data_IF_061994138170
#
_entry.id   IF_061994138170
#
_cell.length_a   1.000
_cell.length_b   1.000
_cell.length_c   1.000
_cell.angle_alpha   90.00
_cell.angle_beta   90.00
_cell.angle_gamma   90.00
#
_symmetry.space_group_name_H-M   'P 1'
#
loop_
_entity.id
_entity.type
_entity.pdbx_description
1 polymer ?
#
# COMPACT_ATOMS: atom_id res chain seq x y z
N UNK A 1 -19.12 -63.38 8.71
CA UNK A 1 -19.89 -63.47 10.15
C UNK A 1 -19.06 -62.02 10.63
N UNK A 2 -19.64 -60.80 10.94
CA UNK A 2 -19.41 -59.42 11.28
C UNK A 2 -18.70 -58.89 12.57
N UNK A 3 -17.84 -58.00 12.47
CA UNK A 3 -17.82 -56.70 13.10
C UNK A 3 -16.54 -55.57 12.84
N UNK A 4 -17.03 -54.63 12.47
CA UNK A 4 -16.69 -53.34 12.66
C UNK A 4 -16.55 -52.41 13.63
N UNK A 5 -16.02 -52.42 14.13
CA UNK A 5 -15.33 -51.74 15.65
C UNK A 5 -15.14 -50.03 14.88
N UNK A 6 -15.96 -49.10 15.00
CA UNK A 6 -16.33 -47.93 14.80
C UNK A 6 -15.39 -47.09 16.24
N UNK A 7 -14.58 -47.13 16.06
CA UNK A 7 -14.29 -45.78 17.55
C UNK A 7 -14.95 -44.44 16.95
N UNK A 8 -15.45 -43.84 17.49
CA UNK A 8 -15.60 -42.03 17.49
C UNK A 8 -14.89 -41.39 18.17
N UNK A 9 -14.10 -40.04 17.20
CA UNK A 9 -13.09 -39.05 17.73
C UNK A 9 -13.89 -38.29 18.27
N UNK A 10 -13.69 -38.26 19.54
CA UNK A 10 -13.87 -37.06 20.68
C UNK A 10 -13.65 -35.38 20.27
N UNK A 11 -13.79 -34.66 19.56
CA UNK A 11 -14.09 -33.32 19.11
C UNK A 11 -14.43 -32.50 20.30
N UNK A 12 -13.44 -32.14 21.43
CA UNK A 12 -13.38 -31.12 21.98
C UNK A 12 -13.59 -29.50 21.38
N UNK A 13 -14.92 -29.02 21.65
CA UNK A 13 -14.91 -27.96 20.96
C UNK A 13 -14.29 -26.88 22.00
N UNK A 14 -13.39 -25.95 21.76
CA UNK A 14 -12.98 -25.10 22.72
C UNK A 14 -13.70 -24.07 22.26
N UNK A 15 -13.87 -22.76 23.81
CA UNK A 15 -14.75 -22.08 23.34
C UNK A 15 -14.09 -21.08 23.08
N UNK A 16 -14.53 -20.01 22.20
CA UNK A 16 -13.56 -19.17 21.14
C UNK A 16 -14.05 -17.59 22.32
N UNK A 17 -12.54 -17.42 22.20
CA UNK A 17 -12.18 -15.85 23.29
C UNK A 17 -13.03 -14.96 22.05
N UNK A 18 -14.13 -14.30 23.27
CA UNK A 18 -15.02 -13.21 22.79
C UNK A 18 -14.06 -11.85 23.16
N UNK A 19 -13.57 -11.30 21.91
CA UNK A 19 -12.97 -9.84 21.99
C UNK A 19 -13.99 -8.99 22.24
N UNK A 20 -13.74 -8.45 23.26
CA UNK A 20 -15.19 -6.68 23.73
C UNK A 20 -14.62 -6.11 22.35
N UNK A 21 -16.31 -5.51 22.02
CA UNK A 21 -16.16 -4.51 21.16
C UNK A 21 -15.50 -3.29 21.85
N UNK A 22 -14.25 -2.70 21.48
CA UNK A 22 -13.97 -1.52 21.83
C UNK A 22 -15.15 -0.38 21.47
N UNK A 23 -15.56 0.59 22.58
CA UNK A 23 -16.49 1.28 22.22
C UNK A 23 -15.34 2.94 22.05
N UNK A 24 -15.45 2.98 20.78
CA UNK A 24 -14.95 4.65 21.01
C UNK A 24 -16.08 5.47 20.80
N UNK A 25 -16.20 6.19 21.88
CA UNK A 25 -17.29 7.11 21.90
C UNK A 25 -16.87 8.62 21.59
N UNK A 26 -17.20 8.70 20.24
CA UNK A 26 -16.76 9.88 18.67
C UNK A 26 -17.45 11.07 20.45
N UNK A 27 -15.92 12.15 20.51
CA UNK A 27 -16.68 13.21 21.15
C UNK A 27 -17.31 13.83 19.82
N UNK A 28 -18.89 13.90 19.98
CA UNK A 28 -19.39 14.95 18.95
C UNK A 28 -19.34 16.54 19.31
N UNK A 29 -17.95 17.16 18.39
CA UNK A 29 -17.76 18.25 18.79
C UNK A 29 -19.00 19.62 18.05
N UNK A 30 -19.52 20.06 19.16
CA UNK A 30 -20.60 21.30 19.12
C UNK A 30 -20.15 22.03 17.67
N UNK A 31 -20.86 21.68 16.86
CA UNK A 31 -21.38 22.71 15.87
C UNK A 31 -22.29 24.33 16.37
N UNK A 32 -21.47 25.00 16.52
CA UNK A 32 -21.91 26.45 16.95
C UNK A 32 -21.59 26.91 15.53
N UNK A 33 -22.98 27.16 14.63
CA UNK A 33 -22.82 28.13 13.67
C UNK A 33 -23.40 29.48 14.55
N UNK A 34 -22.46 30.83 14.14
CA UNK A 34 -22.57 31.82 14.26
C UNK A 34 -22.27 32.52 12.94
N UNK A 35 -23.28 33.26 12.37
CA UNK A 35 -23.33 33.86 11.29
C UNK A 35 -23.33 35.25 12.08
N UNK A 36 -21.93 35.96 11.55
CA UNK A 36 -21.71 37.71 11.90
C UNK A 36 -20.81 38.15 10.59
N UNK A 37 -21.89 38.64 9.55
CA UNK A 37 -21.37 39.06 9.07
C UNK A 37 -20.27 40.78 9.24
N UNK A 38 -19.22 40.37 9.16
CA UNK A 38 -18.64 42.18 9.62
C UNK A 38 -17.59 41.96 8.39
N UNK A 39 -17.32 42.99 8.01
CA UNK A 39 -16.40 43.63 6.57
C UNK A 39 -14.65 43.35 6.48
N UNK A 40 -14.22 43.07 5.58
CA UNK A 40 -12.62 42.79 5.50
C UNK A 40 -12.05 44.25 6.01
N UNK A 41 -11.74 44.50 7.03
CA UNK A 41 -10.84 45.67 7.74
C UNK A 41 -9.59 45.65 7.35
N UNK A 42 -9.21 45.64 6.10
CA UNK A 42 -7.68 46.04 6.15
C UNK A 42 -6.76 46.25 7.12
N UNK A 43 -6.26 45.04 7.96
CA UNK A 43 -4.85 45.09 8.62
C UNK A 43 -4.33 44.33 8.27
N UNK A 44 -3.26 44.35 7.10
CA UNK A 44 -2.06 43.79 6.84
C UNK A 44 -0.92 44.01 7.95
N UNK A 45 -1.22 43.08 8.74
CA UNK A 45 -0.10 42.34 10.09
C UNK A 45 0.92 42.14 9.29
N UNK A 46 1.54 42.33 8.09
CA UNK A 46 2.83 41.78 7.75
C UNK A 46 3.62 41.08 9.13
N UNK A 47 3.52 39.87 8.74
CA UNK A 47 4.57 38.75 9.46
C UNK A 47 5.25 38.46 9.12
N UNK A 48 6.41 38.98 9.43
CA UNK A 48 7.36 38.94 9.11
C UNK A 48 8.04 37.42 9.55
N UNK A 49 7.13 36.80 8.76
CA UNK A 49 7.75 35.08 8.05
C UNK A 49 9.07 34.94 7.99
N UNK A 50 10.22 35.43 8.61
CA UNK A 50 11.69 34.42 7.62
C UNK A 50 10.83 32.93 7.34
N UNK A 51 10.70 33.03 6.33
CA UNK A 51 10.76 31.37 6.23
C UNK A 51 12.01 30.90 6.89
N UNK A 52 11.93 29.57 7.82
CA UNK A 52 12.49 29.45 8.29
C UNK A 52 12.61 27.82 7.26
N UNK A 53 13.80 28.00 6.71
CA UNK A 53 14.21 27.48 5.37
C UNK A 53 14.21 26.08 5.16
N UNK A 54 13.86 25.23 6.16
CA UNK A 54 14.23 23.53 5.93
C UNK A 54 12.50 22.78 6.46
N UNK A 55 12.06 22.29 5.60
CA UNK A 55 10.67 22.16 5.79
C UNK A 55 11.11 20.78 6.77
N UNK A 56 10.15 19.94 7.94
CA UNK A 56 10.40 19.32 8.47
C UNK A 56 10.49 17.79 7.79
N UNK A 57 11.52 16.99 7.99
CA UNK A 57 11.58 15.82 7.27
C UNK A 57 10.15 14.79 7.02
N UNK A 58 9.17 14.65 8.24
CA UNK A 58 8.09 14.17 7.66
C UNK A 58 7.23 14.74 6.33
N UNK A 59 7.26 16.06 6.17
CA UNK A 59 6.53 16.64 5.38
C UNK A 59 6.95 16.78 3.96
N UNK A 60 8.57 16.34 3.95
CA UNK A 60 9.21 16.21 3.20
C UNK A 60 8.98 14.62 2.28
N UNK A 61 8.73 13.61 3.05
CA UNK A 61 8.24 12.30 3.26
C UNK A 61 6.78 12.22 2.34
N UNK A 62 5.92 13.31 2.70
CA UNK A 62 4.64 13.53 2.18
C UNK A 62 4.50 13.91 1.13
N UNK A 63 5.47 15.00 0.88
CA UNK A 63 5.57 15.44 -0.67
C UNK A 63 6.11 14.48 -2.24
N UNK A 64 7.32 13.82 -1.20
CA UNK A 64 7.97 12.90 -2.70
C UNK A 64 6.75 11.53 -2.96
N UNK A 65 5.99 11.12 -1.74
CA UNK A 65 5.07 10.80 -1.96
C UNK A 65 3.42 11.17 -2.72
N UNK A 66 3.49 12.23 -2.65
CA UNK A 66 2.52 12.79 -3.41
C UNK A 66 2.70 13.34 -4.18
N UNK A 67 4.35 13.15 -4.92
CA UNK A 67 4.93 13.16 -6.36
C UNK A 67 4.89 11.91 -7.25
N UNK A 68 4.90 10.92 -6.30
CA UNK A 68 4.71 9.83 -7.14
C UNK A 68 3.37 9.69 -7.31
N UNK A 69 2.42 10.08 -6.46
CA UNK A 69 1.13 9.86 -7.19
C UNK A 69 0.50 10.99 -8.11
N UNK A 70 1.45 11.95 -8.01
CA UNK A 70 1.22 13.10 -9.02
C UNK A 70 0.85 12.53 -10.81
N UNK A 71 1.72 11.66 -11.09
CA UNK A 71 1.02 10.87 -12.55
C UNK A 71 -0.02 10.37 -12.23
N UNK A 72 -1.59 10.14 -11.28
CA UNK A 72 -2.57 9.46 -11.10
C UNK A 72 -3.74 10.98 -11.27
N UNK A 73 -3.06 12.44 -10.88
CA UNK A 73 -4.01 13.37 -11.03
C UNK A 73 -4.68 14.19 -12.03
N UNK A 74 -5.71 14.69 -12.09
CA UNK A 74 -6.67 14.77 -12.67
C UNK A 74 -6.36 16.02 -13.61
N UNK A 75 -5.86 16.24 -14.93
CA UNK A 75 -5.50 17.31 -15.42
C UNK A 75 -6.70 17.56 -16.20
N UNK A 76 -6.80 19.01 -16.83
CA UNK A 76 -7.72 19.44 -17.68
C UNK A 76 -7.96 18.48 -19.37
N UNK A 77 -6.58 18.01 -19.53
CA UNK A 77 -6.24 16.97 -20.64
C UNK A 77 -6.48 15.88 -20.81
N UNK A 78 -6.50 15.10 -19.20
CA UNK A 78 -6.75 13.87 -18.64
C UNK A 78 -8.36 13.63 -18.03
N UNK A 79 -9.16 15.24 -18.47
CA UNK A 79 -10.49 14.86 -17.22
C UNK A 79 -11.54 14.48 -18.26
N UNK A 80 -11.34 13.80 -19.17
CA UNK A 80 -12.79 13.49 -20.08
C UNK A 80 -12.43 11.67 -20.17
N UNK A 81 -10.99 11.46 -20.89
CA UNK A 81 -10.84 9.97 -20.30
C UNK A 81 -10.94 9.34 -18.68
N UNK A 82 -10.43 9.94 -17.49
CA UNK A 82 -11.02 9.49 -16.64
C UNK A 82 -12.44 9.83 -15.88
N UNK A 83 -13.17 10.41 -16.49
CA UNK A 83 -14.54 10.17 -16.46
C UNK A 83 -15.04 8.96 -17.21
N UNK A 84 -14.56 8.94 -18.47
CA UNK A 84 -14.96 7.42 -18.75
C UNK A 84 -14.33 6.35 -18.38
N UNK A 85 -12.93 6.36 -18.41
CA UNK A 85 -12.56 5.32 -17.38
C UNK A 85 -13.63 5.41 -15.91
N UNK A 86 -14.04 5.90 -15.58
CA UNK A 86 -14.58 5.57 -13.79
C UNK A 86 -16.10 5.23 -14.14
N UNK A 87 -16.83 5.74 -15.11
CA UNK A 87 -18.00 5.72 -15.17
C UNK A 87 -18.69 4.08 -16.45
N UNK A 88 -16.93 4.29 -16.94
CA UNK A 88 -17.60 2.65 -18.27
C UNK A 88 -16.42 1.09 -17.64
N UNK A 89 -15.69 1.71 -17.14
CA UNK A 89 -14.69 0.35 -16.48
C UNK A 89 -14.72 -0.46 -15.72
N UNK A 90 -16.06 0.31 -14.56
CA UNK A 90 -16.89 -0.15 -13.40
C UNK A 90 -17.31 -1.07 -13.09
N UNK A 91 -17.96 -1.91 -14.29
CA UNK A 91 -18.65 -3.08 -14.71
C UNK A 91 -17.28 -4.35 -14.90
N UNK A 92 -16.62 -4.23 -14.85
CA UNK A 92 -15.42 -5.84 -14.58
C UNK A 92 -15.16 -6.13 -13.37
N UNK A 93 -15.49 -5.53 -12.45
CA UNK A 93 -14.64 -5.77 -10.75
C UNK A 93 -15.69 -6.05 -9.74
N UNK A 94 -17.50 -5.99 -10.80
CA UNK A 94 -18.52 -6.25 -10.16
C UNK A 94 -18.98 -7.81 -10.83
N UNK A 95 -18.62 -8.00 -11.99
CA UNK A 95 -18.70 -9.48 -12.78
C UNK A 95 -18.97 -10.71 -11.68
N UNK A 96 -19.57 -10.70 -11.03
CA UNK A 96 -20.36 -11.70 -10.00
C UNK A 96 -19.63 -11.93 -8.77
N UNK A 97 -20.42 -12.08 -7.39
CA UNK A 97 -20.30 -12.56 -6.26
C UNK A 97 -19.74 -14.12 -6.30
N UNK A 98 -19.53 -15.14 -7.76
CA UNK A 98 -19.16 -15.65 -7.69
C UNK A 98 -17.84 -15.19 -8.88
N UNK A 99 -17.05 -15.06 -8.50
CA UNK A 99 -15.66 -14.74 -9.47
C UNK A 99 -16.15 -16.16 -10.58
N UNK A 100 -15.03 -15.72 -11.66
CA UNK A 100 -14.63 -16.84 -12.85
C UNK A 100 -14.49 -18.10 -12.31
N UNK A 101 -14.92 -18.96 -12.64
CA UNK A 101 -15.26 -20.16 -11.82
C UNK A 101 -13.91 -21.06 -12.86
N UNK A 102 -13.18 -21.38 -11.45
CA UNK A 102 -11.75 -22.43 -11.83
C UNK A 102 -12.54 -23.39 -12.58
N UNK A 103 -11.71 -23.86 -13.83
CA UNK A 103 -12.15 -24.81 -14.94
C UNK A 103 -11.78 -26.31 -14.10
N UNK A 104 -12.66 -27.32 -13.83
CA UNK A 104 -12.19 -28.44 -13.73
C UNK A 104 -10.74 -28.61 -14.05
N UNK A 105 -10.52 -29.25 -14.99
CA UNK A 105 -8.98 -29.28 -15.82
C UNK A 105 -8.20 -28.72 -14.98
N UNK A 106 -7.94 -27.22 -14.71
CA UNK A 106 -7.07 -26.45 -13.81
C UNK A 106 -6.90 -26.97 -12.38
N UNK A 107 -8.16 -27.03 -11.59
CA UNK A 107 -8.24 -27.33 -10.40
C UNK A 107 -7.38 -29.01 -10.40
N UNK A 108 -7.62 -29.94 -11.27
CA UNK A 108 -6.96 -31.41 -10.81
C UNK A 108 -5.39 -31.10 -11.25
N UNK A 109 -5.01 -30.19 -12.07
CA UNK A 109 -3.64 -29.88 -12.12
C UNK A 109 -2.84 -29.04 -10.84
N UNK A 110 -3.83 -28.59 -10.32
CA UNK A 110 -3.22 -27.71 -9.08
C UNK A 110 -3.55 -28.83 -7.93
N UNK A 111 -4.17 -29.64 -8.04
CA UNK A 111 -4.32 -30.86 -6.96
C UNK A 111 -2.90 -31.68 -6.68
N UNK A 112 -2.73 -32.01 -8.45
CA UNK A 112 -1.56 -32.79 -8.28
C UNK A 112 0.05 -32.16 -8.36
N UNK A 113 0.12 -30.87 -8.53
CA UNK A 113 1.13 -30.15 -8.22
C UNK A 113 1.50 -30.23 -6.10
N UNK A 114 0.18 -29.95 -5.35
CA UNK A 114 -0.03 -29.62 -4.10
C UNK A 114 0.42 -31.56 -3.74
N UNK A 115 -0.09 -32.46 -4.30
CA UNK A 115 0.51 -33.56 -4.01
C UNK A 115 1.96 -34.04 -3.97
N UNK A 116 2.61 -33.32 -5.28
CA UNK A 116 4.28 -33.75 -5.99
C UNK A 116 4.92 -32.86 -4.78
N UNK A 117 4.69 -31.75 -3.96
CA UNK A 117 5.29 -30.85 -3.04
C UNK A 117 5.33 -31.43 -1.68
N UNK A 118 6.61 -31.68 -1.35
CA UNK A 118 6.55 -32.18 -0.03
C UNK A 118 6.39 -31.71 1.22
N UNK A 119 5.26 -32.54 1.93
CA UNK A 119 4.29 -32.16 2.93
C UNK A 119 5.30 -31.32 4.28
N UNK A 120 6.46 -31.69 4.36
CA UNK A 120 7.48 -31.05 4.78
C UNK A 120 8.33 -30.17 4.12
N UNK A 121 8.98 -28.71 3.72
CA UNK A 121 9.70 -28.68 3.60
C UNK A 121 10.35 -26.79 3.93
N UNK A 122 10.95 -26.83 4.19
CA UNK A 122 11.77 -25.79 4.74
C UNK A 122 11.18 -24.36 3.97
N UNK A 123 11.16 -23.40 4.31
CA UNK A 123 10.57 -22.56 3.93
C UNK A 123 10.95 -21.88 2.82
N UNK A 124 9.99 -21.54 1.88
CA UNK A 124 9.97 -21.31 0.61
C UNK A 124 10.55 -20.26 0.09
N UNK A 125 11.68 -20.68 -0.76
CA UNK A 125 12.79 -20.57 -1.90
C UNK A 125 11.94 -20.80 -3.02
N UNK A 126 10.70 -20.52 -3.12
CA UNK A 126 10.33 -20.61 -4.54
C UNK A 126 10.40 -19.26 -5.50
N UNK A 127 11.59 -20.19 -6.11
CA UNK A 127 11.99 -19.76 -7.15
C UNK A 127 11.11 -19.50 -8.58
N UNK A 128 10.76 -18.31 -8.87
CA UNK A 128 9.73 -17.76 -9.44
C UNK A 128 10.67 -17.91 -11.00
N UNK A 129 10.89 -18.82 -11.89
CA UNK A 129 11.60 -19.06 -12.87
C UNK A 129 10.14 -19.38 -14.21
N UNK A 130 9.91 -17.87 -14.32
CA UNK A 130 8.78 -17.64 -15.38
C UNK A 130 8.96 -16.54 -16.05
N UNK A 131 9.33 -16.21 -17.12
CA UNK A 131 9.69 -15.89 -18.25
C UNK A 131 8.93 -14.24 -18.11
N UNK A 132 10.39 -13.13 -18.86
CA UNK A 132 10.27 -11.80 -18.06
C UNK A 132 9.82 -11.00 -17.26
N UNK A 133 10.91 -10.21 -16.86
CA UNK A 133 10.44 -9.65 -15.53
C UNK A 133 9.82 -8.03 -15.83
N UNK A 134 8.35 -8.76 -15.94
CA UNK A 134 7.08 -7.58 -16.01
C UNK A 134 7.03 -7.80 -14.16
N UNK A 135 7.18 -7.24 -13.72
CA UNK A 135 7.17 -6.40 -11.69
C UNK A 135 5.48 -6.46 -11.39
N UNK A 136 5.16 -7.76 -10.93
CA UNK A 136 3.90 -7.39 -10.92
C UNK A 136 3.30 -6.40 -10.07
N UNK A 137 2.48 -5.59 -10.13
CA UNK A 137 2.17 -4.37 -9.29
C UNK A 137 1.18 -5.57 -7.62
N UNK A 138 0.89 -6.75 -7.75
CA UNK A 138 0.29 -7.39 -7.13
C UNK A 138 1.37 -7.81 -5.52
N UNK A 139 1.81 -7.13 -5.20
CA UNK A 139 3.06 -7.74 -3.77
C UNK A 139 2.37 -8.33 -3.22
N UNK A 140 2.84 -9.47 -1.98
CA UNK A 140 1.52 -9.11 -0.49
C UNK A 140 2.16 -8.54 -0.17
N UNK A 141 1.31 -7.68 0.94
CA UNK A 141 1.60 -6.51 1.88
C UNK A 141 2.69 -6.47 2.77
N UNK A 142 2.99 -8.19 3.07
CA UNK A 142 4.56 -8.43 4.15
C UNK A 142 5.57 -8.28 2.81
N UNK A 143 5.58 -8.59 1.79
CA UNK A 143 7.04 -8.64 0.81
C UNK A 143 7.07 -6.94 0.57
N UNK A 144 5.72 -5.82 0.52
CA UNK A 144 6.11 -4.40 0.44
C UNK A 144 6.87 -4.13 1.37
N UNK A 145 6.41 -3.89 2.87
CA UNK A 145 7.08 -3.98 4.11
C UNK A 145 8.36 -3.84 4.35
N UNK A 146 8.63 -5.15 3.91
CA UNK A 146 10.06 -5.91 3.79
C UNK A 146 10.77 -4.99 2.68
N UNK A 147 10.47 -4.90 1.74
CA UNK A 147 11.18 -4.34 0.42
C UNK A 147 11.17 -2.41 0.58
N UNK A 148 10.47 -1.81 1.43
CA UNK A 148 10.50 -0.75 1.73
C UNK A 148 11.41 -0.24 3.05
N UNK A 149 11.69 -1.63 3.95
CA UNK A 149 12.53 -1.39 4.71
C UNK A 149 13.89 -1.33 4.59
N UNK A 150 14.09 -2.65 4.06
CA UNK A 150 15.62 -3.28 3.46
C UNK A 150 15.90 -2.34 2.34
N UNK A 151 15.44 -1.40 1.23
CA UNK A 151 16.14 -0.63 0.25
C UNK A 151 14.94 0.65 0.41
N UNK A 152 14.25 1.08 1.24
CA UNK A 152 13.66 2.86 1.55
C UNK A 152 12.99 3.06 0.64
N UNK A 153 12.59 1.81 -0.76
CA UNK A 153 11.66 1.92 -1.48
C UNK A 153 10.25 1.90 -0.94
N UNK A 154 9.40 3.07 -1.82
CA UNK A 154 7.89 3.09 -1.49
C UNK A 154 7.30 1.75 -2.56
N UNK A 155 6.03 1.12 -2.06
CA UNK A 155 5.10 0.25 -3.08
C UNK A 155 5.85 -0.31 -3.94
N UNK A 156 5.69 0.66 -5.41
CA UNK A 156 6.11 0.99 -6.35
C UNK A 156 7.44 0.79 -7.00
N UNK A 157 8.66 0.32 -5.82
CA UNK A 157 9.99 0.55 -5.98
C UNK A 157 10.60 1.99 -6.97
N UNK A 158 9.84 2.81 -6.26
CA UNK A 158 10.13 4.03 -6.72
C UNK A 158 11.24 4.55 -5.16
N UNK A 159 11.91 5.63 -5.29
CA UNK A 159 12.80 6.01 -4.20
C UNK A 159 12.14 6.34 -3.21
N UNK A 160 12.30 6.17 -1.21
CA UNK A 160 11.86 7.11 -0.71
C UNK A 160 13.01 8.12 -0.67
N UNK A 161 12.26 9.25 0.41
CA UNK A 161 13.38 10.53 0.86
C UNK A 161 14.41 10.36 1.35
N UNK A 162 14.27 9.04 1.94
CA UNK A 162 15.39 8.95 2.99
C UNK A 162 16.46 8.58 1.93
N UNK A 163 16.41 7.82 1.40
CA UNK A 163 17.30 7.37 0.00
C UNK A 163 17.55 8.44 -0.73
N UNK A 164 16.55 9.65 -1.11
CA UNK A 164 16.98 10.65 -1.74
C UNK A 164 17.98 11.91 -0.61
N UNK A 165 17.66 11.68 0.21
CA UNK A 165 18.43 12.37 0.89
C UNK A 165 19.87 12.19 1.20
N UNK A 166 20.00 10.57 1.68
CA UNK A 166 21.22 10.12 1.70
C UNK A 166 22.30 10.36 0.23
N UNK A 167 21.67 9.81 -0.75
CA UNK A 167 22.23 10.53 -2.57
C UNK A 167 22.52 11.86 -2.52
N UNK A 168 21.78 12.43 -2.20
CA UNK A 168 22.31 14.07 -2.00
C UNK A 168 23.16 14.36 -1.56
N UNK A 169 23.50 13.92 -0.02
CA UNK A 169 24.81 14.27 0.52
C UNK A 169 25.81 13.11 -0.15
N UNK A 170 25.80 12.45 -0.56
CA UNK A 170 26.70 12.05 -0.99
C UNK A 170 26.89 12.37 -2.44
N UNK A 171 26.27 13.10 -3.33
CA UNK A 171 26.76 13.90 -4.55
C UNK A 171 27.21 15.27 -3.99
N UNK A 172 26.79 15.65 -2.71
CA UNK A 172 27.62 16.71 -2.10
C UNK A 172 28.71 16.75 -2.20
N UNK A 173 29.20 15.44 -1.38
CA UNK A 173 30.24 14.99 -0.94
C UNK A 173 31.52 14.81 -2.18
N UNK A 174 30.97 14.70 -3.00
CA UNK A 174 31.79 14.31 -4.26
C UNK A 174 32.02 15.61 -5.30
N UNK A 175 31.32 16.12 -4.97
CA UNK A 175 31.50 17.44 -6.05
C UNK A 175 32.32 18.73 -4.54
N UNK A 176 31.83 18.41 -3.26
CA UNK A 176 33.46 19.69 -2.51
C UNK A 176 35.08 18.60 -2.85
N UNK A 177 34.38 17.44 -2.85
CA UNK A 177 36.46 16.65 -3.07
C UNK A 177 36.85 16.82 -4.36
N UNK A 178 35.78 16.78 -5.18
CA UNK A 178 36.23 17.23 -7.09
C UNK A 178 36.75 19.03 -7.21
N UNK A 179 36.29 20.01 -6.14
CA UNK A 179 36.67 20.84 -6.40
C UNK A 179 37.80 21.54 -5.42
N UNK A 180 38.12 20.79 -4.59
CA UNK A 180 39.34 20.86 -3.83
C UNK A 180 40.55 20.73 -4.71
N UNK A 181 40.75 19.48 -5.79
CA UNK A 181 41.46 18.85 -6.82
C UNK A 181 41.91 19.49 -8.06
N UNK A 182 41.14 20.95 -8.00
CA UNK A 182 41.37 21.87 -9.14
C UNK A 182 41.45 23.42 -8.46
#
# INVERSE_FOLDING_TARGET
MSSLVTQALRRSLQPAASCSRYSSVRASSSSSVSTSNSEPTSSRQKLDIKPQSKLPDEKMRVLVRLYHQSESFITKENLSARIDEAFIRRSGNNISVLGPETPFFALERQLEQQRSLPKFGVGNEAVAQGDQAMWSDMRPVRERTVSSTLFGTDGYRRPGYDVLKEEKERVKRELEEGQEDS
#
